data_IF_025914740279
#
_entry.id   IF_025914740279
#
_cell.length_a   1.000
_cell.length_b   1.000
_cell.length_c   1.000
_cell.angle_alpha   90.00
_cell.angle_beta   90.00
_cell.angle_gamma   90.00
#
_symmetry.space_group_name_H-M   'P 1'
#
loop_
_entity.id
_entity.type
_entity.pdbx_description
1 polymer ?
#
# COMPACT_ATOMS: atom_id res chain seq x y z
N UNK A 1 -15.26 2.31 -2.62
CA UNK A 1 -14.28 2.03 -3.39
C UNK A 1 -14.34 3.12 -4.28
N UNK A 2 -13.74 4.23 -4.77
CA UNK A 2 -14.34 4.94 -5.81
C UNK A 2 -14.52 4.29 -7.41
N UNK A 3 -15.66 4.91 -8.29
CA UNK A 3 -16.22 4.13 -9.33
C UNK A 3 -14.96 4.17 -10.32
N UNK A 4 -14.92 3.04 -11.17
CA UNK A 4 -13.45 2.46 -11.86
C UNK A 4 -12.50 1.17 -11.44
N UNK A 5 -12.58 1.19 -9.82
CA UNK A 5 -11.61 0.92 -10.07
C UNK A 5 -11.59 -1.04 -9.95
N UNK A 6 -11.26 -1.89 -10.54
CA UNK A 6 -12.00 -3.18 -11.25
C UNK A 6 -11.49 -3.94 -9.77
N UNK A 7 -12.61 -4.39 -8.82
CA UNK A 7 -12.54 -4.97 -7.43
C UNK A 7 -12.17 -6.83 -7.89
N UNK A 8 -11.53 -6.96 -8.83
CA UNK A 8 -11.00 -7.93 -9.22
C UNK A 8 -10.01 -7.96 -8.54
N UNK A 9 -9.55 -9.79 -7.80
CA UNK A 9 -8.48 -9.76 -7.45
C UNK A 9 -8.13 -8.97 -5.74
N UNK A 10 -9.33 -8.15 -5.35
CA UNK A 10 -9.58 -7.67 -3.87
C UNK A 10 -9.89 -9.22 -2.56
N UNK A 11 -8.82 -9.26 -1.77
CA UNK A 11 -9.30 -10.24 -0.89
C UNK A 11 -10.29 -9.97 0.18
N UNK A 12 -11.15 -10.84 0.29
CA UNK A 12 -12.27 -10.77 0.87
C UNK A 12 -12.26 -10.59 1.90
N UNK A 13 -11.21 -11.30 2.86
CA UNK A 13 -10.98 -11.68 4.68
C UNK A 13 -9.52 -11.33 4.20
N UNK A 14 -9.12 -10.49 5.73
CA UNK A 14 -7.60 -9.65 5.76
C UNK A 14 -7.29 -11.50 6.68
N UNK A 15 -5.84 -11.84 7.03
CA UNK A 15 -4.97 -12.32 7.49
C UNK A 15 -5.35 -13.55 8.15
N UNK A 16 -4.64 -14.64 8.64
CA UNK A 16 -4.88 -14.96 9.85
C UNK A 16 -4.56 -14.27 11.13
N UNK A 17 -5.77 -14.48 11.90
CA UNK A 17 -5.64 -13.09 13.01
C UNK A 17 -6.07 -14.39 14.42
N UNK A 18 -5.20 -13.71 15.20
CA UNK A 18 -5.77 -15.19 16.63
C UNK A 18 -6.91 -14.75 17.00
N UNK A 19 -7.29 -15.52 17.78
CA UNK A 19 -8.97 -15.16 18.54
C UNK A 19 -8.50 -15.12 20.23
N UNK A 20 -8.51 -14.04 20.92
CA UNK A 20 -8.17 -13.52 22.13
C UNK A 20 -9.25 -14.07 23.18
N UNK A 21 -10.79 -14.09 23.18
CA UNK A 21 -11.40 -13.71 23.83
C UNK A 21 -12.82 -14.17 23.04
N UNK A 22 -13.33 -15.30 23.60
CA UNK A 22 -14.82 -15.57 23.45
C UNK A 22 -15.89 -14.69 24.38
N UNK A 23 -16.91 -14.13 23.62
CA UNK A 23 -17.62 -13.77 24.51
C UNK A 23 -19.13 -14.11 24.80
N UNK A 24 -19.31 -15.65 24.34
CA UNK A 24 -20.44 -16.73 24.38
C UNK A 24 -21.73 -16.11 23.42
N UNK A 25 -21.74 -14.97 23.12
CA UNK A 25 -22.43 -14.29 22.33
C UNK A 25 -22.81 -14.40 20.37
N UNK A 26 -21.36 -15.21 19.92
CA UNK A 26 -20.87 -15.60 18.84
C UNK A 26 -20.06 -13.87 18.60
N UNK A 27 -19.60 -13.40 18.94
CA UNK A 27 -18.60 -12.69 18.81
C UNK A 27 -17.49 -12.75 19.74
N UNK A 28 -16.07 -12.46 19.02
CA UNK A 28 -14.83 -13.03 19.67
C UNK A 28 -13.89 -11.63 19.18
N UNK A 29 -13.17 -12.27 20.21
CA UNK A 29 -12.00 -10.66 20.53
C UNK A 29 -10.77 -11.12 19.61
N UNK A 30 -10.39 -10.53 18.72
CA UNK A 30 -9.16 -10.83 17.55
C UNK A 30 -8.17 -9.84 17.80
N UNK A 31 -7.25 -10.60 17.77
CA UNK A 31 -5.54 -10.03 17.70
C UNK A 31 -5.51 -8.94 16.88
N UNK A 32 -6.02 -7.49 16.64
CA UNK A 32 -5.74 -6.69 15.84
C UNK A 32 -5.05 -5.63 15.80
N UNK A 33 -4.24 -5.25 14.77
CA UNK A 33 -3.65 -3.70 15.09
C UNK A 33 -4.82 -2.51 15.53
N UNK A 34 -3.96 -1.50 16.15
CA UNK A 34 -4.98 -0.54 17.07
C UNK A 34 -5.21 0.28 16.64
N UNK A 35 -5.51 0.27 15.14
CA UNK A 35 -6.34 1.30 14.25
C UNK A 35 -7.63 0.64 13.97
N UNK A 36 -7.95 -1.11 14.10
CA UNK A 36 -9.55 -1.40 13.90
C UNK A 36 -10.28 -1.81 15.16
N UNK A 37 -11.54 -2.50 15.10
CA UNK A 37 -12.06 -2.58 16.28
C UNK A 37 -12.31 -4.19 16.63
N UNK A 38 -11.89 -4.84 17.84
CA UNK A 38 -11.18 -5.88 17.69
C UNK A 38 -12.25 -7.10 17.98
N UNK A 39 -13.67 -6.89 17.80
CA UNK A 39 -14.28 -7.23 18.20
C UNK A 39 -15.24 -7.59 17.04
N UNK A 40 -15.53 -9.32 16.69
CA UNK A 40 -16.37 -9.52 15.13
C UNK A 40 -17.47 -10.59 15.86
N UNK A 41 -18.37 -10.78 14.93
CA UNK A 41 -19.38 -11.83 14.97
C UNK A 41 -18.86 -12.88 14.49
N UNK A 42 -18.99 -14.02 14.58
CA UNK A 42 -18.65 -14.94 13.35
C UNK A 42 -18.96 -15.54 12.45
N UNK A 43 -19.79 -14.55 12.31
CA UNK A 43 -20.81 -14.76 10.32
C UNK A 43 -19.99 -13.85 9.63
N UNK A 44 -19.02 -12.78 10.13
CA UNK A 44 -18.04 -12.66 9.49
C UNK A 44 -16.37 -12.90 9.73
N UNK A 45 -16.12 -13.76 10.05
CA UNK A 45 -15.14 -14.67 10.34
C UNK A 45 -15.37 -15.76 9.10
N UNK A 46 -13.79 -16.54 9.15
CA UNK A 46 -13.60 -17.84 8.39
C UNK A 46 -11.90 -18.20 9.11
N UNK A 47 -12.33 -19.52 9.48
CA UNK A 47 -11.61 -20.57 9.47
C UNK A 47 -10.04 -20.29 9.09
N UNK A 48 -8.85 -20.09 9.07
CA UNK A 48 -7.84 -20.23 7.99
C UNK A 48 -7.88 -21.63 8.48
N UNK A 49 -7.30 -22.08 6.96
CA UNK A 49 -6.57 -23.25 6.61
C UNK A 49 -5.47 -22.60 5.81
N UNK A 50 -4.37 -23.24 6.28
CA UNK A 50 -2.78 -22.97 5.95
C UNK A 50 -2.45 -23.71 4.64
N UNK A 51 -1.85 -23.06 3.60
CA UNK A 51 -1.81 -23.44 2.35
C UNK A 51 -0.44 -24.95 2.21
N UNK A 52 -0.72 -25.75 1.47
CA UNK A 52 -0.12 -26.87 1.50
C UNK A 52 0.87 -26.86 0.33
N UNK A 53 2.18 -26.52 1.13
CA UNK A 53 3.53 -26.24 -0.11
C UNK A 53 3.91 -27.62 -0.94
N UNK A 54 3.35 -28.40 -0.24
CA UNK A 54 3.50 -29.61 -1.60
C UNK A 54 2.59 -30.03 -2.60
N UNK A 55 1.55 -29.60 -2.74
CA UNK A 55 0.04 -29.62 -3.31
C UNK A 55 0.79 -28.18 -4.40
N UNK A 56 0.54 -26.66 -3.25
CA UNK A 56 0.80 -25.72 -4.06
C UNK A 56 2.26 -24.90 -3.97
N UNK A 57 3.05 -25.13 -4.33
CA UNK A 57 4.48 -24.72 -4.03
C UNK A 57 4.20 -23.07 -4.97
N UNK A 58 4.33 -22.08 -3.99
CA UNK A 58 4.39 -20.99 -4.37
C UNK A 58 3.31 -19.94 -4.37
N UNK A 59 2.35 -20.15 -3.74
CA UNK A 59 1.47 -19.14 -2.67
C UNK A 59 1.85 -19.00 -1.41
N UNK A 60 2.98 -17.99 -1.81
CA UNK A 60 3.45 -16.93 -0.70
C UNK A 60 2.91 -15.95 -0.78
N UNK A 61 1.66 -15.53 0.99
CA UNK A 61 1.36 -14.13 0.94
C UNK A 61 1.96 -13.21 0.84
N UNK A 62 3.17 -12.91 0.95
CA UNK A 62 4.10 -11.77 0.82
C UNK A 62 3.99 -11.60 -1.17
N UNK A 63 3.62 -12.83 -1.93
CA UNK A 63 3.37 -12.38 -3.55
C UNK A 63 1.81 -11.81 -3.52
N UNK A 64 0.79 -11.87 -3.12
CA UNK A 64 -0.40 -11.20 -2.77
C UNK A 64 -0.48 -9.96 -2.20
N UNK A 65 0.06 -9.61 -0.95
CA UNK A 65 0.21 -8.22 -0.69
C UNK A 65 0.85 -6.98 -1.75
N UNK A 66 -0.11 -6.75 -2.56
CA UNK A 66 -0.08 -5.38 -2.91
C UNK A 66 -0.18 -4.53 -1.58
N UNK A 67 1.13 -4.37 -1.07
CA UNK A 67 1.06 -2.88 -0.13
C UNK A 67 0.98 -1.59 -0.71
N UNK A 68 -0.12 -1.17 -1.10
CA UNK A 68 -0.26 -0.07 -1.71
C UNK A 68 0.06 0.72 -0.98
N UNK A 69 0.72 1.30 -0.74
CA UNK A 69 1.48 2.83 -0.32
C UNK A 69 2.60 3.28 -0.08
N UNK A 70 3.66 2.26 0.02
CA UNK A 70 4.93 2.45 1.26
C UNK A 70 5.86 2.75 -0.39
N UNK A 71 5.65 1.65 -1.37
CA UNK A 71 6.35 1.41 -2.22
C UNK A 71 6.45 3.25 -3.46
N UNK A 72 5.60 3.63 -3.38
CA UNK A 72 5.25 5.03 -4.33
C UNK A 72 6.59 6.19 -4.01
N UNK A 73 7.56 5.88 -2.87
CA UNK A 73 8.34 6.71 -2.18
C UNK A 73 9.96 6.20 -2.78
N UNK A 74 9.82 4.94 -3.27
CA UNK A 74 11.24 4.08 -3.45
C UNK A 74 11.07 4.14 -4.99
N UNK A 75 10.04 4.03 -6.14
CA UNK A 75 10.92 4.01 -7.12
C UNK A 75 11.43 5.18 -7.88
N UNK A 76 11.59 6.58 -7.34
CA UNK A 76 12.19 7.37 -7.92
C UNK A 76 13.37 7.55 -7.38
N UNK A 77 14.23 7.67 -8.37
CA UNK A 77 15.99 7.32 -8.38
C UNK A 77 16.35 9.05 -8.20
N UNK A 78 15.60 10.07 -8.99
CA UNK A 78 16.31 11.80 -8.88
C UNK A 78 15.05 12.35 -9.47
N UNK A 79 14.91 13.88 -9.20
CA UNK A 79 14.65 14.82 -9.78
C UNK A 79 15.59 15.35 -10.73
N UNK A 80 15.73 15.59 -12.04
CA UNK A 80 16.68 15.94 -12.73
C UNK A 80 16.34 17.50 -13.33
N UNK A 81 15.41 17.83 -13.48
CA UNK A 81 14.54 19.25 -13.82
C UNK A 81 13.71 19.61 -13.56
N UNK A 82 12.83 21.08 -13.44
CA UNK A 82 11.25 20.95 -13.57
C UNK A 82 11.21 22.16 -14.57
N UNK A 83 9.82 22.73 -15.26
CA UNK A 83 9.30 23.66 -16.19
C UNK A 83 8.11 24.22 -15.34
N UNK A 84 7.78 25.42 -15.07
CA UNK A 84 6.77 26.02 -14.65
C UNK A 84 6.69 26.44 -13.65
N UNK A 85 5.42 26.80 -12.91
CA UNK A 85 5.39 27.81 -11.92
C UNK A 85 4.54 27.38 -10.89
N UNK A 86 4.51 27.03 -9.08
CA UNK A 86 3.75 26.79 -8.19
C UNK A 86 3.24 25.12 -9.01
N UNK A 87 1.93 25.42 -8.36
CA UNK A 87 0.89 24.36 -8.70
C UNK A 87 0.72 23.42 -10.01
N UNK A 88 1.16 24.79 -10.78
CA UNK A 88 1.40 23.90 -12.43
C UNK A 88 2.82 23.69 -13.25
N UNK A 89 3.72 23.47 -11.98
CA UNK A 89 4.94 22.66 -12.24
C UNK A 89 5.02 21.51 -12.73
N UNK A 90 5.94 21.51 -13.65
CA UNK A 90 6.14 20.03 -14.14
C UNK A 90 7.74 19.09 -13.77
N UNK A 91 7.73 17.93 -13.40
CA UNK A 91 9.24 17.82 -12.75
C UNK A 91 9.53 16.55 -13.36
N UNK A 92 10.97 16.62 -14.20
CA UNK A 92 11.60 15.95 -15.01
C UNK A 92 12.55 15.02 -13.71
N UNK A 93 11.87 13.75 -13.80
CA UNK A 93 11.87 12.93 -13.06
C UNK A 93 12.67 11.49 -13.44
N UNK A 94 13.67 11.15 -12.99
CA UNK A 94 14.22 9.96 -13.25
C UNK A 94 14.01 8.43 -12.13
N UNK A 95 13.28 7.41 -13.02
CA UNK A 95 12.81 6.57 -11.86
C UNK A 95 13.75 5.42 -11.68
N UNK A 96 14.54 4.68 -10.60
CA UNK A 96 15.02 3.27 -10.71
C UNK A 96 15.47 2.75 -11.99
N UNK A 97 13.94 2.34 -11.93
CA UNK A 97 13.97 1.71 -13.91
C UNK A 97 14.74 2.12 -15.05
N UNK A 98 15.44 3.59 -14.72
CA UNK A 98 15.81 3.98 -15.72
C UNK A 98 15.25 4.77 -16.87
N UNK A 99 13.94 4.33 -16.42
CA UNK A 99 13.05 5.56 -16.98
C UNK A 99 12.65 6.90 -16.76
N UNK A 100 12.70 8.11 -17.75
CA UNK A 100 12.58 9.45 -17.56
C UNK A 100 10.69 10.17 -18.14
N UNK A 101 10.20 10.83 -17.21
CA UNK A 101 9.06 11.13 -17.40
C UNK A 101 8.59 12.22 -16.78
N UNK A 102 7.82 12.95 -17.35
CA UNK A 102 7.81 14.24 -16.87
C UNK A 102 6.03 14.29 -15.89
N UNK A 103 6.32 14.81 -14.72
CA UNK A 103 5.17 14.38 -13.44
C UNK A 103 4.98 16.04 -13.00
N UNK A 104 3.36 16.21 -12.81
CA UNK A 104 2.80 17.46 -12.00
C UNK A 104 3.34 17.18 -10.79
N UNK A 105 3.33 18.88 -10.00
CA UNK A 105 4.01 18.98 -8.72
C UNK A 105 2.88 17.87 -7.64
N UNK A 106 1.64 18.30 -8.03
CA UNK A 106 0.95 17.51 -7.01
C UNK A 106 0.62 16.23 -7.12
N UNK A 107 2.05 15.17 -7.81
CA UNK A 107 1.85 13.90 -7.81
C UNK A 107 3.24 13.59 -6.71
N UNK A 108 4.19 14.32 -6.66
CA UNK A 108 5.28 14.40 -6.07
C UNK A 108 5.41 15.47 -5.05
N UNK A 109 4.40 16.13 -4.26
CA UNK A 109 4.44 17.28 -3.12
C UNK A 109 4.82 16.56 -2.07
N UNK A 110 4.87 14.98 -1.89
CA UNK A 110 4.88 14.87 -0.66
C UNK A 110 6.23 13.95 -0.45
N UNK A 111 6.77 13.89 -1.60
CA UNK A 111 8.05 12.77 -2.03
C UNK A 111 9.41 13.81 -1.27
N UNK A 112 10.58 12.84 -0.85
CA UNK A 112 11.64 13.30 -0.46
C UNK A 112 12.40 13.69 -1.16
N UNK A 113 12.46 13.07 -2.31
CA UNK A 113 13.28 13.27 -3.56
C UNK A 113 12.68 14.65 -4.33
N UNK A 114 11.84 15.51 -3.74
CA UNK A 114 11.49 17.16 -4.02
C UNK A 114 12.07 17.77 -3.03
N UNK A 115 12.19 17.57 -1.44
CA UNK A 115 12.76 18.02 -0.90
C UNK A 115 13.96 18.13 -0.99
N UNK A 116 14.41 16.97 -1.61
CA UNK A 116 16.62 17.08 -2.31
C UNK A 116 16.80 17.82 -2.80
N UNK A 117 15.93 17.92 -3.99
CA UNK A 117 16.02 18.47 -4.87
C UNK A 117 16.42 20.12 -4.85
N UNK A 118 14.47 20.48 -3.98
CA UNK A 118 15.36 22.28 -3.84
C UNK A 118 16.18 22.34 -2.76
N UNK A 119 16.84 21.67 -2.34
CA UNK A 119 18.02 21.61 -0.93
C UNK A 119 19.04 22.08 -2.05
N UNK A 120 19.11 21.27 -3.25
CA UNK A 120 20.14 21.17 -4.31
C UNK A 120 20.13 22.89 -4.97
N UNK A 121 19.07 23.13 -5.26
CA UNK A 121 18.33 24.00 -5.78
C UNK A 121 18.62 25.79 -4.78
N UNK A 122 18.73 25.43 -3.64
CA UNK A 122 18.97 26.40 -2.73
C UNK A 122 17.59 27.00 -2.48
N UNK A 123 16.64 26.64 -2.48
CA UNK A 123 15.03 27.17 -2.53
C UNK A 123 14.35 26.51 -1.48
#
# INVERSE_FOLDING_TARGET
FPKGLAQKLIPKFIGPYLLEEDFNNNSFRVNLPSNLHPVFHSSLMRIHIPNDDRLFPGRLESQLSEQDDADKQWAIDKIMGHKGVRDNAIFEVLWKAGDITWVPYAKIEYLEALKEYFTTLGI
#
